data_IF_298334633309
#
_entry.id   IF_298334633309
#
_cell.length_a   1.000
_cell.length_b   1.000
_cell.length_c   1.000
_cell.angle_alpha   90.00
_cell.angle_beta   90.00
_cell.angle_gamma   90.00
#
_symmetry.space_group_name_H-M   'P 1'
#
loop_
_entity.id
_entity.type
_entity.pdbx_description
1 polymer ?
#
# COMPACT_ATOMS: atom_id res chain seq x y z
N UNK A 1 -2.55 -25.13 -24.99
CA UNK A 1 -2.46 -25.97 -23.24
C UNK A 1 -2.08 -26.76 -23.61
N UNK A 2 -1.45 -28.10 -23.57
CA UNK A 2 -0.31 -29.36 -23.52
C UNK A 2 0.70 -28.61 -23.51
N UNK A 3 1.49 -27.48 -24.27
CA UNK A 3 2.56 -27.24 -23.93
C UNK A 3 2.71 -26.07 -23.17
N UNK A 4 1.94 -25.08 -23.31
CA UNK A 4 1.90 -24.15 -21.79
C UNK A 4 1.49 -24.72 -20.71
N UNK A 5 0.74 -26.25 -20.42
CA UNK A 5 1.44 -26.99 -19.14
C UNK A 5 2.28 -27.31 -18.79
N UNK A 6 3.04 -27.65 -19.97
CA UNK A 6 4.82 -28.03 -19.31
C UNK A 6 5.56 -27.14 -19.29
N UNK A 7 5.32 -26.24 -19.59
CA UNK A 7 6.14 -24.75 -19.32
C UNK A 7 6.20 -24.22 -18.42
N UNK A 8 4.81 -24.52 -17.47
CA UNK A 8 4.37 -23.91 -16.13
C UNK A 8 5.60 -24.80 -15.58
N UNK A 9 4.87 -26.04 -15.56
CA UNK A 9 6.12 -26.85 -14.77
C UNK A 9 7.67 -26.82 -14.73
N UNK A 10 8.00 -26.52 -15.62
CA UNK A 10 9.58 -26.21 -16.09
C UNK A 10 9.78 -24.82 -15.40
N UNK A 11 9.03 -23.23 -15.32
CA UNK A 11 9.24 -22.37 -15.10
C UNK A 11 8.85 -22.45 -13.11
N UNK A 12 8.13 -23.12 -12.30
CA UNK A 12 8.13 -23.33 -11.21
C UNK A 12 9.16 -23.98 -10.31
N UNK A 13 9.63 -25.28 -10.80
CA UNK A 13 10.68 -25.54 -11.02
C UNK A 13 11.98 -25.00 -10.85
N UNK A 14 12.21 -23.93 -11.72
CA UNK A 14 13.14 -22.53 -11.79
C UNK A 14 12.60 -21.96 -10.41
N UNK A 15 11.55 -21.43 -10.44
CA UNK A 15 11.44 -20.71 -9.29
C UNK A 15 11.43 -20.90 -7.63
N UNK A 16 11.59 -22.64 -7.64
CA UNK A 16 12.05 -23.27 -6.41
C UNK A 16 13.40 -23.44 -6.48
N UNK A 17 13.87 -23.22 -7.42
CA UNK A 17 15.43 -23.53 -7.30
C UNK A 17 15.86 -21.99 -7.12
N UNK A 18 15.27 -21.10 -7.09
CA UNK A 18 16.05 -19.75 -7.21
C UNK A 18 15.48 -19.03 -5.28
N UNK A 19 14.30 -19.55 -4.86
CA UNK A 19 14.12 -19.45 -3.55
C UNK A 19 14.71 -20.56 -2.78
N UNK A 20 14.85 -21.50 -3.14
CA UNK A 20 15.99 -22.77 -2.13
C UNK A 20 17.27 -21.77 -1.65
N UNK A 21 17.88 -21.06 -2.81
CA UNK A 21 18.94 -20.66 -3.15
C UNK A 21 19.92 -19.81 -1.89
N UNK A 22 18.81 -19.62 -0.75
CA UNK A 22 18.76 -18.95 0.46
C UNK A 22 20.04 -19.57 1.26
N UNK A 23 20.67 -18.40 2.24
CA UNK A 23 21.27 -19.47 3.25
C UNK A 23 20.11 -20.34 3.93
N UNK A 24 19.93 -21.13 4.35
CA UNK A 24 19.38 -22.00 5.42
C UNK A 24 19.94 -22.42 6.72
N UNK A 25 19.07 -21.81 7.80
CA UNK A 25 19.33 -21.55 9.62
C UNK A 25 19.18 -20.29 10.33
N UNK A 26 19.12 -19.39 9.29
CA UNK A 26 18.90 -17.91 9.75
C UNK A 26 16.84 -17.76 10.01
N UNK A 27 16.12 -17.07 11.03
CA UNK A 27 14.95 -16.18 11.07
C UNK A 27 14.56 -16.17 9.78
N UNK A 28 13.59 -15.48 9.82
CA UNK A 28 13.06 -14.44 8.79
C UNK A 28 13.59 -13.28 8.91
N UNK A 29 13.90 -12.58 10.23
CA UNK A 29 14.37 -11.34 10.51
C UNK A 29 15.91 -10.94 10.34
N UNK A 30 16.76 -12.26 10.44
CA UNK A 30 17.85 -12.13 10.12
C UNK A 30 18.31 -12.66 8.73
N UNK A 31 17.56 -13.07 7.98
CA UNK A 31 17.29 -13.55 6.29
C UNK A 31 16.99 -11.73 5.97
N UNK A 32 16.36 -11.04 6.30
CA UNK A 32 15.56 -9.84 5.60
C UNK A 32 16.99 -8.73 5.86
N UNK A 33 18.02 -8.71 6.92
CA UNK A 33 18.90 -7.96 7.71
C UNK A 33 20.41 -8.18 6.75
N UNK A 34 19.74 -9.39 6.49
CA UNK A 34 21.74 -9.92 6.17
C UNK A 34 21.16 -10.37 4.00
N UNK A 35 20.24 -10.11 3.92
CA UNK A 35 20.02 -9.95 2.49
C UNK A 35 21.05 -9.13 1.50
N UNK A 36 21.82 -9.52 0.80
CA UNK A 36 22.00 -8.85 0.05
C UNK A 36 21.34 -8.60 -1.17
N UNK A 37 20.70 -7.51 -1.91
CA UNK A 37 20.11 -7.34 -3.20
C UNK A 37 21.22 -8.44 -4.49
N UNK A 38 20.57 -9.14 -4.79
CA UNK A 38 20.83 -9.44 -6.22
C UNK A 38 20.46 -9.26 -7.24
N UNK A 39 20.43 -8.54 -8.22
CA UNK A 39 19.61 -7.53 -9.18
C UNK A 39 19.39 -8.73 -10.21
N UNK A 40 20.57 -9.66 -10.73
CA UNK A 40 20.36 -10.47 -11.63
C UNK A 40 19.25 -11.62 -10.69
N UNK A 41 18.92 -12.17 -9.99
CA UNK A 41 18.46 -13.00 -9.67
C UNK A 41 17.21 -12.69 -9.52
N UNK A 42 16.52 -11.61 -8.93
CA UNK A 42 15.86 -10.56 -8.90
C UNK A 42 14.54 -10.58 -9.96
N UNK A 43 15.55 -10.00 -11.06
CA UNK A 43 15.38 -9.62 -12.66
C UNK A 43 15.07 -10.87 -13.11
N UNK A 44 15.64 -12.25 -13.07
CA UNK A 44 15.67 -13.27 -13.55
C UNK A 44 13.74 -14.05 -12.44
N UNK A 45 14.11 -13.60 -11.26
CA UNK A 45 12.17 -14.43 -10.65
C UNK A 45 11.59 -12.99 -11.23
N UNK A 46 11.50 -11.71 -11.58
CA UNK A 46 10.32 -11.00 -12.16
C UNK A 46 9.94 -11.47 -13.59
N UNK A 47 10.89 -11.67 -14.57
CA UNK A 47 10.87 -12.26 -15.82
C UNK A 47 9.86 -13.51 -15.79
N UNK A 48 10.70 -14.85 -15.06
CA UNK A 48 9.82 -16.13 -14.58
C UNK A 48 8.35 -15.51 -14.06
N UNK A 49 8.29 -14.96 -13.37
CA UNK A 49 6.89 -14.49 -12.82
C UNK A 49 6.05 -14.21 -13.86
N UNK A 50 5.98 -13.32 -14.91
CA UNK A 50 5.53 -12.61 -16.05
C UNK A 50 5.35 -14.07 -16.91
N UNK A 51 6.30 -14.43 -17.17
CA UNK A 51 6.54 -15.74 -18.10
C UNK A 51 5.59 -17.25 -17.55
N UNK A 52 4.97 -17.20 -16.02
CA UNK A 52 4.44 -17.91 -15.38
C UNK A 52 3.04 -17.60 -15.91
N UNK A 53 2.66 -16.38 -15.62
CA UNK A 53 1.61 -15.63 -15.78
C UNK A 53 0.48 -15.85 -17.23
N UNK A 54 1.84 -15.56 -18.12
CA UNK A 54 1.76 -15.81 -19.49
C UNK A 54 1.52 -17.38 -19.89
N UNK A 55 1.82 -18.45 -19.28
CA UNK A 55 1.55 -19.95 -19.89
C UNK A 55 0.59 -20.44 -19.13
N UNK A 56 0.11 -19.68 -17.69
CA UNK A 56 -1.38 -19.77 -16.73
C UNK A 56 -2.35 -19.61 -17.60
N UNK A 57 -2.16 -18.21 -18.14
CA UNK A 57 -3.93 -17.88 -18.94
C UNK A 57 -3.70 -19.20 -20.65
N UNK A 58 -3.02 -19.41 -21.28
CA UNK A 58 -2.95 -20.19 -22.13
C UNK A 58 -2.56 -21.72 -21.62
N UNK A 59 -3.27 -22.04 -20.76
CA UNK A 59 -3.12 -23.50 -20.38
C UNK A 59 -4.30 -23.96 -20.40
N UNK A 60 -5.34 -23.44 -20.63
CA UNK A 60 -6.80 -23.91 -20.92
C UNK A 60 -7.41 -22.80 -21.78
N UNK A 61 -8.83 -23.15 -22.29
CA UNK A 61 -9.53 -22.71 -23.24
C UNK A 61 -10.23 -21.53 -22.57
N UNK A 62 -10.68 -20.21 -23.64
CA UNK A 62 -10.87 -19.13 -22.87
C UNK A 62 -12.58 -19.05 -22.67
N UNK A 63 -12.93 -20.08 -22.81
CA UNK A 63 -14.73 -20.62 -21.89
C UNK A 63 -14.55 -21.13 -21.24
N UNK A 64 -12.93 -21.97 -20.68
CA UNK A 64 -13.21 -22.54 -18.93
C UNK A 64 -13.94 -21.65 -17.81
N UNK A 65 -14.16 -22.13 -17.44
CA UNK A 65 -14.78 -21.85 -15.90
C UNK A 65 -13.88 -22.11 -15.22
N UNK A 66 -13.13 -21.09 -14.12
CA UNK A 66 -12.13 -21.11 -13.70
C UNK A 66 -12.11 -20.44 -12.23
N UNK A 67 -11.64 -21.05 -11.00
CA UNK A 67 -11.71 -21.18 -10.13
C UNK A 67 -10.19 -20.87 -9.33
N UNK A 68 -9.83 -19.64 -8.53
CA UNK A 68 -8.43 -18.69 -8.22
C UNK A 68 -8.72 -19.51 -6.57
N UNK A 69 -8.13 -19.81 -5.99
CA UNK A 69 -8.25 -20.13 -4.60
C UNK A 69 -6.81 -19.67 -3.69
N UNK A 70 -5.62 -20.23 -4.44
CA UNK A 70 -4.33 -19.99 -4.05
C UNK A 70 -3.66 -19.00 -4.45
N UNK A 71 -2.50 -18.44 -3.99
CA UNK A 71 -1.67 -17.19 -4.48
C UNK A 71 -1.67 -16.81 -5.65
N UNK A 72 -1.21 -18.00 -6.90
CA UNK A 72 -1.45 -17.62 -8.24
C UNK A 72 -2.34 -18.08 -8.66
N UNK A 73 -2.68 -17.49 -9.75
CA UNK A 73 -2.56 -16.21 -10.23
C UNK A 73 -2.54 -14.92 -9.24
N UNK A 74 -1.72 -14.30 -9.09
CA UNK A 74 -1.95 -12.99 -8.41
C UNK A 74 -3.29 -11.98 -8.71
N UNK A 75 -3.37 -11.01 -7.72
CA UNK A 75 -4.69 -10.63 -7.93
C UNK A 75 -4.85 -9.51 -9.08
N UNK A 76 -4.07 -8.97 -9.53
CA UNK A 76 -3.45 -7.48 -10.20
C UNK A 76 -3.44 -8.60 -11.97
N UNK A 77 -2.85 -9.37 -11.65
CA UNK A 77 -2.51 -10.41 -12.98
C UNK A 77 -4.07 -10.94 -13.83
N UNK A 78 -4.94 -11.22 -12.57
CA UNK A 78 -6.41 -11.69 -12.85
C UNK A 78 -7.17 -10.19 -13.62
N UNK A 79 -6.57 -9.00 -12.90
CA UNK A 79 -7.67 -7.70 -13.06
C UNK A 79 -6.94 -7.31 -14.76
N UNK A 80 -5.70 -7.63 -15.00
CA UNK A 80 -5.33 -7.59 -16.63
C UNK A 80 -5.54 -7.98 -17.70
N UNK A 81 -6.24 -9.15 -17.03
CA UNK A 81 -6.80 -10.35 -17.91
C UNK A 81 -8.26 -10.58 -18.06
N UNK A 82 -8.57 -9.47 -16.85
CA UNK A 82 -10.32 -9.53 -17.30
C UNK A 82 -11.13 -8.02 -17.79
N UNK A 83 -12.25 -8.43 -18.48
CA UNK A 83 -12.55 -7.27 -19.17
C UNK A 83 -13.44 -6.23 -18.39
N UNK A 84 -14.19 -7.04 -17.53
CA UNK A 84 -15.06 -6.52 -16.06
C UNK A 84 -14.99 -7.57 -14.90
N UNK A 85 -15.46 -6.85 -13.86
CA UNK A 85 -15.86 -7.18 -12.46
C UNK A 85 -17.29 -7.11 -12.11
N UNK A 86 -17.45 -8.49 -11.48
CA UNK A 86 -18.43 -8.36 -10.71
C UNK A 86 -18.63 -8.91 -9.05
N UNK A 87 -18.43 -7.63 -8.57
CA UNK A 87 -17.85 -8.06 -6.95
C UNK A 87 -19.39 -7.60 -6.03
N UNK A 88 -19.49 -7.73 -4.62
CA UNK A 88 -20.26 -7.40 -3.56
C UNK A 88 -19.35 -6.12 -3.22
N UNK A 89 -19.85 -5.32 -1.73
CA UNK A 89 -19.46 -4.38 -1.57
C UNK A 89 -17.81 -4.97 -0.75
N UNK A 90 -17.19 -4.88 -1.36
CA UNK A 90 -15.39 -5.60 -1.09
C UNK A 90 -14.30 -4.30 -1.52
N UNK A 91 -13.06 -4.59 -0.39
CA UNK A 91 -12.20 -3.65 -0.64
C UNK A 91 -11.69 -3.40 -2.19
N UNK A 92 -11.71 -4.65 -2.41
CA UNK A 92 -11.05 -5.45 -3.88
C UNK A 92 -11.78 -4.51 -4.93
N UNK A 93 -12.82 -4.03 -4.81
CA UNK A 93 -13.72 -3.16 -5.84
C UNK A 93 -12.49 -1.76 -5.58
N UNK A 94 -12.32 -1.11 -4.80
CA UNK A 94 -11.17 -0.08 -4.54
C UNK A 94 -9.90 -0.09 -5.46
N UNK A 95 -9.46 -1.51 -5.60
CA UNK A 95 -8.02 -1.91 -6.45
C UNK A 95 -8.22 -2.05 -7.61
N UNK A 96 -9.69 -2.37 -8.08
CA UNK A 96 -10.08 -2.68 -9.54
C UNK A 96 -10.86 -1.57 -10.27
N UNK A 97 -10.71 -0.59 -9.75
CA UNK A 97 -11.03 1.08 -9.98
C UNK A 97 -9.42 1.68 -10.86
N UNK A 98 -8.61 1.28 -10.60
CA UNK A 98 -7.48 1.42 -10.46
C UNK A 98 -7.56 0.92 -12.18
N UNK A 99 -7.93 0.19 -12.62
CA UNK A 99 -7.57 -0.41 -14.10
C UNK A 99 -8.84 0.13 -14.79
N UNK A 100 -9.83 1.31 -14.59
CA UNK A 100 -10.76 2.12 -15.31
C UNK A 100 -11.69 1.04 -16.25
N UNK A 101 -11.94 -0.12 -16.09
CA UNK A 101 -12.61 -1.03 -16.69
C UNK A 101 -14.03 -1.25 -16.02
N UNK A 102 -14.98 -1.47 -16.95
CA UNK A 102 -16.51 -1.62 -16.23
C UNK A 102 -16.48 -2.58 -15.26
N UNK A 103 -17.11 -2.45 -14.39
CA UNK A 103 -17.20 -3.11 -13.22
C UNK A 103 -18.81 -3.21 -12.66
N UNK A 104 -19.55 -4.14 -12.23
CA UNK A 104 -20.87 -4.02 -11.51
C UNK A 104 -20.32 -4.48 -9.57
N UNK A 105 -21.39 -4.08 -8.87
CA UNK A 105 -21.91 -3.88 -7.32
C UNK A 105 -23.39 -4.70 -7.57
N UNK A 106 -23.02 -6.39 -6.86
CA UNK A 106 -24.39 -6.41 -5.99
C UNK A 106 -25.45 -6.15 -4.71
N UNK A 107 -26.46 -4.94 -4.95
CA UNK A 107 -26.98 -4.49 -3.96
C UNK A 107 -28.27 -5.84 -3.11
N UNK A 108 -27.05 -6.42 -2.29
CA UNK A 108 -27.61 -7.60 -1.76
C UNK A 108 -28.99 -7.15 -0.65
N UNK A 109 -28.89 -6.16 0.11
CA UNK A 109 -29.71 -5.69 0.96
C UNK A 109 -31.12 -4.65 -0.04
N UNK A 110 -30.73 -4.88 -1.18
CA UNK A 110 -32.08 -4.36 -1.86
C UNK A 110 -32.25 -2.74 -1.42
N UNK A 111 -31.15 -1.84 -1.29
CA UNK A 111 -31.30 -0.37 -0.90
C UNK A 111 -31.79 0.24 -2.17
N UNK A 112 -31.74 -0.09 -3.50
CA UNK A 112 -32.15 0.20 -4.54
C UNK A 112 -30.39 1.20 -5.00
N UNK A 113 -30.81 1.45 -6.24
CA UNK A 113 -29.01 1.74 -6.83
C UNK A 113 -29.12 3.14 -6.78
N UNK A 114 -30.02 4.16 -6.17
CA UNK A 114 -29.73 5.29 -6.16
C UNK A 114 -29.06 5.83 -4.66
N UNK A 115 -30.16 4.87 -3.71
CA UNK A 115 -29.43 5.22 -2.26
C UNK A 115 -28.42 4.10 -1.92
N UNK A 116 -27.92 3.42 -2.96
CA UNK A 116 -26.51 2.08 -2.75
C UNK A 116 -25.35 3.20 -2.93
N UNK A 117 -25.75 3.69 -4.08
CA UNK A 117 -24.92 4.72 -4.56
C UNK A 117 -24.54 6.09 -3.72
N UNK A 118 -25.62 6.79 -2.99
CA UNK A 118 -25.01 7.82 -2.05
C UNK A 118 -24.39 6.98 -0.89
N UNK A 119 -24.55 5.52 -0.69
CA UNK A 119 -24.12 5.08 0.90
C UNK A 119 -22.61 4.93 0.55
N UNK A 120 -22.19 4.83 -0.79
CA UNK A 120 -21.03 4.34 -1.08
C UNK A 120 -20.35 4.52 -2.21
N UNK A 121 -19.07 5.24 -1.64
CA UNK A 121 -18.65 6.56 -2.50
C UNK A 121 -17.76 5.66 -3.71
N UNK A 122 -17.33 3.84 -3.79
CA UNK A 122 -16.76 3.61 -4.73
C UNK A 122 -17.67 2.93 -6.15
N UNK A 123 -18.74 2.75 -5.05
CA UNK A 123 -20.11 1.93 -5.81
C UNK A 123 -20.63 3.30 -7.36
N UNK A 124 -20.15 4.52 -7.05
CA UNK A 124 -20.63 5.51 -8.05
C UNK A 124 -20.87 5.69 -9.66
N UNK A 125 -19.84 4.81 -9.85
CA UNK A 125 -19.47 4.61 -11.36
C UNK A 125 -19.51 2.75 -11.88
N UNK A 126 -20.13 2.39 -11.00
CA UNK A 126 -20.96 0.81 -11.31
C UNK A 126 -21.82 0.84 -11.64
N UNK A 127 -22.10 -0.51 -12.29
CA UNK A 127 -23.63 -0.76 -12.47
C UNK A 127 -24.00 -1.22 -11.08
N UNK A 128 -25.32 -1.08 -10.58
CA UNK A 128 -25.34 -1.64 -9.45
C UNK A 128 -26.23 -3.23 -9.93
N UNK A 129 -26.35 -4.07 -9.48
CA UNK A 129 -27.08 -5.21 -9.28
C UNK A 129 -27.88 -6.08 -8.50
N UNK A 130 -29.34 -5.64 -8.93
CA UNK A 130 -30.17 -6.22 -8.14
C UNK A 130 -30.02 -7.87 -7.54
N UNK A 131 -30.67 -8.34 -6.65
CA UNK A 131 -31.23 -9.53 -6.34
C UNK A 131 -30.79 -10.53 -7.76
N UNK A 132 -31.73 -9.70 -8.63
CA UNK A 132 -32.60 -10.57 -9.84
C UNK A 132 -31.63 -10.16 -10.83
N UNK A 133 -30.76 -9.53 -10.64
CA UNK A 133 -29.26 -9.22 -11.72
C UNK A 133 -29.80 -8.78 -13.12
N UNK A 134 -31.39 -8.27 -13.36
CA UNK A 134 -31.60 -7.71 -14.36
C UNK A 134 -30.59 -6.58 -15.29
N UNK A 135 -29.17 -5.92 -14.62
CA UNK A 135 -28.70 -5.26 -15.15
C UNK A 135 -27.44 -5.49 -15.85
N UNK A 136 -27.16 -6.41 -15.63
CA UNK A 136 -26.29 -7.41 -15.83
C UNK A 136 -25.96 -7.37 -17.21
N UNK A 137 -26.86 -6.91 -18.01
CA UNK A 137 -27.42 -6.78 -19.44
C UNK A 137 -26.27 -5.02 -20.16
N UNK A 138 -26.51 -4.41 -19.03
CA UNK A 138 -25.70 -2.93 -18.59
C UNK A 138 -24.23 -3.12 -18.78
N UNK A 139 -23.38 -4.18 -18.56
CA UNK A 139 -22.57 -4.47 -17.88
C UNK A 139 -21.72 -5.37 -19.11
N UNK A 140 -22.26 -6.03 -19.63
CA UNK A 140 -22.11 -6.66 -20.78
C UNK A 140 -22.12 -5.89 -22.22
N UNK A 141 -23.11 -5.24 -22.09
CA UNK A 141 -23.02 -3.76 -23.43
C UNK A 141 -21.87 -3.55 -23.37
N UNK A 142 -21.24 -2.55 -22.12
CA UNK A 142 -19.97 -1.88 -22.02
C UNK A 142 -18.89 -2.39 -22.17
N UNK A 143 -19.05 -3.85 -22.41
CA UNK A 143 -17.44 -5.06 -22.31
C UNK A 143 -17.48 -4.76 -23.88
N UNK A 144 -18.92 -5.41 -24.68
CA UNK A 144 -18.96 -5.64 -25.87
C UNK A 144 -18.79 -4.30 -26.74
N UNK A 145 -19.38 -3.38 -26.17
CA UNK A 145 -18.92 -1.95 -27.24
C UNK A 145 -18.51 -1.26 -26.27
N UNK A 146 -16.94 -0.53 -25.98
CA UNK A 146 -16.92 0.55 -24.98
C UNK A 146 -17.57 2.09 -25.45
N UNK A 147 -17.92 2.53 -26.79
CA UNK A 147 -18.83 3.84 -26.59
C UNK A 147 -20.34 3.45 -25.88
N UNK A 148 -21.00 2.32 -25.72
CA UNK A 148 -21.81 1.77 -25.32
C UNK A 148 -21.99 2.04 -23.53
N UNK A 149 -20.56 2.43 -23.45
CA UNK A 149 -20.10 2.49 -21.92
C UNK A 149 -20.52 3.89 -21.30
N UNK A 150 -21.59 4.09 -20.60
CA UNK A 150 -22.19 5.32 -20.09
C UNK A 150 -21.71 5.49 -18.85
N UNK A 151 -20.55 4.72 -18.63
CA UNK A 151 -19.68 4.64 -16.88
C UNK A 151 -18.64 5.25 -17.09
N UNK A 152 -17.96 5.07 -18.43
CA UNK A 152 -16.67 5.29 -18.43
C UNK A 152 -15.82 6.67 -18.20
N UNK A 153 -16.44 7.56 -18.17
CA UNK A 153 -16.20 8.99 -17.87
C UNK A 153 -16.39 9.27 -16.35
N UNK A 154 -17.76 8.46 -15.53
CA UNK A 154 -17.68 8.70 -13.99
C UNK A 154 -16.38 7.51 -13.28
N UNK A 155 -16.05 6.75 -14.20
CA UNK A 155 -14.73 6.03 -13.29
C UNK A 155 -13.58 6.73 -13.76
N UNK A 156 -13.36 7.52 -14.58
CA UNK A 156 -12.27 8.29 -14.98
C UNK A 156 -12.20 8.86 -13.47
N UNK A 157 -13.45 10.08 -13.79
CA UNK A 157 -13.25 10.87 -12.50
C UNK A 157 -13.17 9.64 -11.20
N UNK A 158 -13.55 9.01 -10.94
CA UNK A 158 -13.72 8.65 -9.38
C UNK A 158 -12.42 7.68 -9.19
N UNK A 159 -11.57 7.26 -9.94
CA UNK A 159 -10.02 6.76 -10.36
C UNK A 159 -9.08 8.38 -10.17
N UNK A 160 -9.71 9.37 -10.35
CA UNK A 160 -8.82 10.34 -10.09
C UNK A 160 -8.92 11.36 -9.05
N UNK A 161 -10.15 10.68 -8.34
CA UNK A 161 -10.45 11.30 -6.85
C UNK A 161 -9.81 10.45 -6.08
N UNK A 162 -9.95 9.20 -6.30
CA UNK A 162 -9.62 8.38 -4.73
C UNK A 162 -7.95 8.13 -5.13
N UNK A 163 -7.46 8.10 -6.32
CA UNK A 163 -5.97 7.44 -6.65
C UNK A 163 -5.03 8.29 -7.36
N UNK A 164 -5.16 9.34 -7.75
CA UNK A 164 -5.16 10.77 -8.48
C UNK A 164 -4.88 10.69 -9.51
N UNK A 165 -4.19 11.25 -10.25
CA UNK A 165 -3.72 11.38 -11.95
C UNK A 165 -2.80 10.21 -12.02
N UNK A 166 -3.22 9.96 -13.27
CA UNK A 166 -2.33 8.88 -13.99
C UNK A 166 -1.08 8.63 -14.41
N UNK A 167 -0.50 9.78 -14.40
CA UNK A 167 0.26 10.78 -14.96
C UNK A 167 0.76 11.88 -13.92
N UNK A 168 1.73 11.97 -13.11
CA UNK A 168 3.13 10.80 -12.84
C UNK A 168 2.56 9.29 -12.49
N UNK A 169 2.60 8.68 -12.43
CA UNK A 169 1.93 7.39 -11.50
C UNK A 169 2.41 7.72 -9.83
N UNK A 170 2.00 6.80 -9.29
CA UNK A 170 1.94 6.68 -8.08
C UNK A 170 3.16 6.43 -7.84
N UNK A 171 3.53 5.18 -8.10
CA UNK A 171 5.69 4.55 -7.63
C UNK A 171 6.06 5.74 -8.10
N UNK A 172 6.05 6.90 -9.15
CA UNK A 172 7.18 7.60 -9.65
C UNK A 172 7.03 8.87 -8.63
N UNK A 173 5.73 9.11 -7.99
CA UNK A 173 5.48 10.21 -6.64
C UNK A 173 6.04 9.66 -5.97
N UNK A 174 5.86 8.69 -5.77
CA UNK A 174 6.34 8.01 -4.26
C UNK A 174 8.09 8.08 -4.13
N UNK A 175 8.70 7.89 -5.42
CA UNK A 175 10.39 7.69 -5.73
C UNK A 175 10.41 8.68 -5.67
N UNK A 176 9.75 9.75 -6.01
CA UNK A 176 10.51 11.46 -6.17
C UNK A 176 10.36 11.71 -5.09
N UNK A 177 9.81 11.25 -3.99
CA UNK A 177 9.30 11.46 -2.59
C UNK A 177 10.41 10.71 -1.53
N UNK A 178 10.72 9.35 -1.55
CA UNK A 178 11.54 9.19 -1.33
C UNK A 178 12.97 9.56 -1.10
N UNK A 179 13.43 9.89 -2.97
CA UNK A 179 14.64 10.50 -3.06
C UNK A 179 14.87 11.92 -2.41
N UNK A 180 13.71 12.93 -2.05
CA UNK A 180 13.62 14.38 -1.67
C UNK A 180 14.04 14.18 -0.17
N UNK A 181 13.23 12.96 0.22
CA UNK A 181 13.46 12.80 2.08
C UNK A 181 14.57 12.14 2.27
N UNK A 182 15.45 11.44 1.53
CA UNK A 182 16.88 10.93 1.46
C UNK A 182 17.76 11.95 1.72
N UNK A 183 17.62 12.71 0.26
CA UNK A 183 18.53 13.96 0.01
C UNK A 183 18.20 15.26 1.53
N UNK A 184 17.37 14.83 2.03
CA UNK A 184 17.15 15.91 3.11
C UNK A 184 18.18 15.37 3.77
N UNK A 185 17.94 14.11 4.55
CA UNK A 185 18.52 13.20 5.30
C UNK A 185 20.02 13.26 5.57
N UNK A 186 20.52 12.86 4.09
CA UNK A 186 22.10 13.65 4.18
C UNK A 186 22.91 14.81 4.24
N UNK A 187 21.97 15.96 3.83
CA UNK A 187 22.30 17.21 4.10
C UNK A 187 21.90 17.62 5.46
N UNK A 188 21.02 17.24 6.07
CA UNK A 188 21.43 17.00 7.48
C UNK A 188 22.11 16.62 8.42
N UNK A 189 22.56 15.15 8.09
CA UNK A 189 23.62 14.51 8.61
C UNK A 189 24.86 15.45 8.12
N UNK A 190 25.14 15.75 7.46
CA UNK A 190 26.46 16.15 6.88
C UNK A 190 26.48 17.47 7.54
N UNK A 191 25.20 17.94 8.27
CA UNK A 191 25.46 19.30 9.24
C UNK A 191 25.55 19.35 10.27
N UNK A 192 25.38 17.56 11.04
CA UNK A 192 25.54 17.31 12.25
C UNK A 192 26.96 17.31 12.08
N UNK A 193 27.61 16.49 11.38
CA UNK A 193 29.19 16.02 11.38
C UNK A 193 29.91 17.48 11.43
N UNK A 194 29.03 18.31 10.09
CA UNK A 194 30.49 19.49 10.26
C UNK A 194 30.26 19.94 12.04
N UNK A 195 29.31 20.49 12.71
CA UNK A 195 29.31 21.00 14.12
C UNK A 195 29.96 19.89 15.00
N UNK A 196 29.80 18.46 15.64
CA UNK A 196 30.82 17.76 15.80
C UNK A 196 32.08 17.87 15.76
N UNK A 197 32.42 18.19 14.44
CA UNK A 197 34.08 18.20 14.09
C UNK A 197 34.54 19.79 14.33
N UNK A 198 33.72 20.68 14.50
CA UNK A 198 34.05 22.06 15.12
C UNK A 198 33.88 22.31 16.61
N UNK A 199 33.25 21.28 17.15
CA UNK A 199 33.54 21.38 19.02
C UNK A 199 35.02 20.97 19.36
N UNK A 200 35.81 21.78 19.88
CA UNK A 200 37.00 21.35 20.55
C UNK A 200 36.79 20.05 21.52
N UNK A 201 37.68 19.33 21.12
CA UNK A 201 37.74 17.92 22.10
C UNK A 201 38.46 18.97 23.25
N UNK A 202 37.88 18.95 24.27
CA UNK A 202 38.04 19.53 25.74
C UNK A 202 38.74 17.90 26.16
N UNK A 203 39.97 18.01 26.03
CA UNK A 203 40.45 16.73 26.48
C UNK A 203 40.25 17.09 28.38
N UNK A 204 39.23 16.38 28.24
CA UNK A 204 39.82 15.79 29.80
C UNK A 204 41.39 15.49 30.37
N UNK A 205 41.15 16.63 30.57
CA UNK A 205 42.62 16.49 31.46
C UNK A 205 42.60 15.36 32.46
N UNK A 206 43.53 14.73 32.98
CA UNK A 206 43.85 13.88 34.23
C UNK A 206 42.68 13.88 35.25
N UNK A 207 41.48 13.33 35.72
CA UNK A 207 40.51 13.68 36.63
C UNK A 207 41.67 13.10 37.77
N UNK A 208 41.49 14.64 38.75
CA UNK A 208 42.17 13.98 40.04
C UNK A 208 41.75 13.40 41.01
N UNK A 209 40.55 12.62 40.91
CA UNK A 209 39.81 11.74 41.62
C UNK A 209 40.12 10.38 41.39
N UNK A 210 41.20 9.69 40.94
CA UNK A 210 41.33 8.43 41.06
C UNK A 210 42.43 8.39 41.82
N UNK A 211 42.16 8.91 43.04
CA UNK A 211 42.90 8.91 44.54
C UNK A 211 42.05 8.81 45.46
N UNK A 212 41.01 8.25 45.19
CA UNK A 212 40.32 8.02 46.78
C UNK A 212 39.55 6.28 46.68
N UNK A 213 39.57 5.24 46.71
CA UNK A 213 39.64 4.84 46.60
C UNK A 213 39.01 4.25 48.57
N UNK A 214 37.86 4.86 49.05
CA UNK A 214 37.93 4.77 50.41
C UNK A 214 36.15 4.05 50.36
N UNK A 215 36.42 3.16 51.03
CA UNK A 215 35.43 2.33 51.59
C UNK A 215 34.47 2.62 51.99
N UNK A 216 33.00 3.64 52.12
CA UNK A 216 32.15 4.29 52.76
C UNK A 216 30.80 3.54 52.94
N UNK A 217 30.24 3.32 54.24
CA UNK A 217 28.81 2.34 54.44
C UNK A 217 27.94 2.73 53.94
N UNK A 218 26.62 1.69 53.54
CA UNK A 218 25.54 2.80 52.77
C UNK A 218 24.53 3.50 53.39
N UNK A 219 23.84 3.99 52.85
CA UNK A 219 22.83 4.64 53.21
C UNK A 219 21.66 4.91 52.27
N UNK A 220 20.60 4.04 51.74
CA UNK A 220 19.82 4.63 50.58
C UNK A 220 18.95 5.69 50.97
N UNK A 221 19.29 7.08 50.37
CA UNK A 221 17.68 7.86 49.79
C UNK A 221 17.51 7.97 48.48
N UNK A 222 16.32 7.12 48.60
CA UNK A 222 15.66 7.19 47.66
C UNK A 222 15.01 9.15 47.10
N UNK A 223 15.50 9.54 46.24
CA UNK A 223 14.60 10.93 45.83
C UNK A 223 14.05 10.09 44.38
N UNK A 224 12.31 10.42 43.83
CA UNK A 224 11.66 10.37 42.96
C UNK A 224 12.39 11.88 42.12
N UNK A 225 12.57 11.57 40.92
CA UNK A 225 12.52 12.63 39.62
C UNK A 225 12.20 12.29 38.77
N UNK A 226 10.89 11.20 38.13
CA UNK A 226 10.75 11.46 36.40
C UNK A 226 10.54 12.49 36.17
N UNK A 227 11.64 13.44 35.08
CA UNK A 227 11.30 14.27 34.55
C UNK A 227 11.23 13.84 33.02
N UNK A 228 9.97 14.07 32.74
CA UNK A 228 9.52 14.26 30.85
C UNK A 228 10.56 14.60 29.72
N UNK A 229 10.18 13.07 28.98
CA UNK A 229 10.81 13.44 27.54
C UNK A 229 9.53 13.77 26.63
N UNK A 230 9.95 15.22 26.02
CA UNK A 230 9.20 15.73 25.40
C UNK A 230 9.31 15.23 24.12
N UNK A 231 8.11 15.07 23.54
CA UNK A 231 7.85 14.35 22.21
C UNK A 231 8.39 15.66 20.98
N UNK A 232 8.82 15.15 20.22
CA UNK A 232 9.26 16.70 19.45
C UNK A 232 8.43 16.41 18.13
N UNK A 233 7.07 16.20 17.90
CA UNK A 233 6.31 15.95 16.74
C UNK A 233 4.92 16.73 17.15
N UNK A 234 4.79 17.37 18.36
CA UNK A 234 3.27 18.09 19.12
C UNK A 234 3.29 18.89 18.04
N UNK A 235 2.76 19.28 16.81
CA UNK A 235 1.75 20.04 15.68
C UNK A 235 0.93 20.99 16.45
N UNK A 236 1.04 21.94 16.12
CA UNK A 236 0.52 23.23 17.05
C UNK A 236 -0.56 23.47 17.03
N UNK A 237 -1.92 22.77 17.41
CA UNK A 237 -3.65 23.55 17.13
C UNK A 237 -4.13 24.08 17.57
N UNK A 238 -3.83 25.53 16.77
CA UNK A 238 -4.25 26.74 17.34
C UNK A 238 -5.86 26.09 17.48
N UNK A 239 -6.62 26.19 18.61
CA UNK A 239 -8.06 26.10 19.35
C UNK A 239 -8.56 27.45 19.64
N UNK A 240 -9.15 28.39 18.92
CA UNK A 240 -9.84 29.63 18.93
C UNK A 240 -11.58 29.37 19.22
N UNK A 241 -11.82 29.08 20.86
CA UNK A 241 -12.89 29.12 21.22
C UNK A 241 -13.48 29.74 20.77
N UNK A 242 -14.98 29.70 20.40
CA UNK A 242 -16.15 30.77 20.54
C UNK A 242 -16.73 30.81 21.67
N UNK A 243 -17.14 32.15 22.13
CA UNK A 243 -17.82 32.59 23.58
C UNK A 243 -19.12 32.22 23.30
N UNK A 244 -19.81 31.93 24.54
CA UNK A 244 -21.33 31.80 24.12
C UNK A 244 -21.85 32.97 25.53
N UNK A 245 -22.60 33.34 24.37
CA UNK A 245 -24.12 34.04 25.04
C UNK A 245 -25.23 34.39 24.50
N UNK A 246 -26.16 34.29 25.59
CA UNK A 246 -27.44 34.37 25.55
C UNK A 246 -28.01 35.58 25.36
N UNK A 247 -29.01 36.20 24.73
CA UNK A 247 -30.20 36.76 25.10
C UNK A 247 -30.76 37.21 24.14
N UNK A 248 -32.39 36.68 24.23
CA UNK A 248 -33.43 37.42 23.96
C UNK A 248 -33.82 38.43 22.61
N UNK A 249 -34.52 37.61 21.90
CA UNK A 249 -36.23 38.57 21.74
C UNK A 249 -35.71 39.57 20.75
N UNK A 250 -36.45 40.39 19.52
CA UNK A 250 -37.21 40.63 19.29
C UNK A 250 -37.85 40.73 17.91
N UNK A 251 -38.87 40.54 17.14
CA UNK A 251 -39.55 41.57 16.61
C UNK A 251 -39.36 41.74 14.59
N UNK A 252 -39.83 40.73 13.81
CA UNK A 252 -40.34 41.51 12.38
C UNK A 252 -40.61 40.46 11.59
#
# INVERSE_FOLDING_TARGET
QREARAELTRIEARLAELESSGRSGGDAAELSRVSLADPAREAETRALRSAWNDAYWRSFGWWEHRTVTGQQPRLYDCFNETDAMVSDISSVVSDFIASGKPYAVTDSAALGAEEFKRQNTAVRAAVILSNGAAELDELLAAVADPAADTLAEARHELKSYLLGPDEPTSMEQFNAALHALAAKAEARNAGVAQRAAGQPVVSAGPDPEDSSSGAGNGEQELSDEAAASADPDAVGASGRKPATGEEASRLG
#
